data_IF_282052750736
#
_entry.id   IF_282052750736
#
_cell.length_a   1.000
_cell.length_b   1.000
_cell.length_c   1.000
_cell.angle_alpha   90.00
_cell.angle_beta   90.00
_cell.angle_gamma   90.00
#
_symmetry.space_group_name_H-M   'P 1'
#
loop_
_entity.id
_entity.type
_entity.pdbx_description
1 polymer ?
#
# COMPACT_ATOMS: atom_id res chain seq x y z
N UNK A 1 -62.19 3.80 12.33
CA UNK A 1 -61.06 3.55 13.15
C UNK A 1 -60.48 2.11 12.89
N UNK A 2 -58.96 2.24 11.87
CA UNK A 2 -57.56 2.67 11.79
C UNK A 2 -57.46 2.11 10.90
N UNK A 3 -57.01 2.17 9.61
CA UNK A 3 -56.20 2.18 8.40
C UNK A 3 -54.86 2.32 8.19
N UNK A 4 -53.82 1.10 8.74
CA UNK A 4 -52.63 1.27 8.96
C UNK A 4 -51.69 1.01 7.37
N UNK A 5 -51.26 2.47 6.96
CA UNK A 5 -50.62 2.75 5.51
C UNK A 5 -49.16 1.98 6.27
N UNK A 6 -48.16 0.65 5.79
CA UNK A 6 -47.02 0.37 5.58
C UNK A 6 -46.23 0.99 4.41
N UNK A 7 -45.77 2.20 4.67
CA UNK A 7 -44.90 2.84 3.79
C UNK A 7 -43.60 1.67 3.82
N UNK A 8 -43.09 1.06 2.85
CA UNK A 8 -42.09 0.32 2.46
C UNK A 8 -41.24 1.08 1.78
N UNK A 9 -39.90 1.51 2.77
CA UNK A 9 -39.07 2.27 1.86
C UNK A 9 -38.19 1.14 1.77
N UNK A 10 -37.69 1.22 0.17
CA UNK A 10 -37.01 0.23 -0.22
C UNK A 10 -35.85 1.33 -0.63
N UNK A 11 -34.69 1.05 0.36
CA UNK A 11 -33.20 1.83 -0.21
C UNK A 11 -32.93 1.49 -1.08
N UNK A 12 -32.27 1.72 -2.08
CA UNK A 12 -31.43 1.85 -3.16
C UNK A 12 -30.10 2.01 -2.58
N UNK A 13 -29.83 0.98 -2.24
CA UNK A 13 -28.04 0.54 -1.80
C UNK A 13 -27.39 1.33 -3.75
N UNK A 14 -26.89 2.21 -3.64
CA UNK A 14 -26.29 2.59 -4.48
C UNK A 14 -25.03 2.17 -4.37
N UNK A 15 -24.30 0.96 -4.25
CA UNK A 15 -22.95 0.30 -4.20
C UNK A 15 -21.90 1.55 -4.63
N UNK A 16 -21.22 2.41 -4.44
CA UNK A 16 -20.37 3.39 -4.58
C UNK A 16 -18.79 2.80 -4.80
N UNK A 17 -18.39 2.25 -6.12
CA UNK A 17 -17.83 1.07 -6.19
C UNK A 17 -16.28 2.22 -5.74
N UNK A 18 -15.77 2.07 -4.75
CA UNK A 18 -14.90 2.96 -4.47
C UNK A 18 -13.61 2.01 -5.25
N UNK A 19 -12.88 2.16 -5.65
CA UNK A 19 -11.69 1.86 -6.38
C UNK A 19 -10.75 1.63 -5.57
N UNK A 20 -10.71 0.72 -5.32
CA UNK A 20 -9.39 0.12 -3.64
C UNK A 20 -7.99 0.31 -5.06
N UNK A 21 -7.56 1.20 -4.69
CA UNK A 21 -5.65 0.98 -5.15
C UNK A 21 -4.93 -0.36 -4.76
N UNK A 22 -4.70 -1.10 -5.92
CA UNK A 22 -4.38 -2.19 -5.31
C UNK A 22 -3.00 -2.36 -6.19
N UNK A 23 -2.19 -2.35 -5.15
CA UNK A 23 -0.65 -2.44 -5.11
C UNK A 23 0.42 -3.89 -5.86
N UNK A 24 1.26 -3.72 -6.62
CA UNK A 24 1.63 -4.42 -7.07
C UNK A 24 2.79 -5.05 -6.66
N UNK A 25 3.69 -6.34 -6.29
CA UNK A 25 4.91 -6.54 -5.79
C UNK A 25 5.81 -6.15 -6.59
N UNK A 26 6.90 -5.33 -5.98
CA UNK A 26 8.42 -5.70 -6.58
C UNK A 26 9.65 -6.22 -6.34
N UNK A 27 9.60 -7.39 -6.71
CA UNK A 27 10.64 -8.42 -6.15
C UNK A 27 12.13 -8.26 -6.67
N UNK A 28 12.12 -7.34 -7.86
CA UNK A 28 13.38 -7.75 -8.64
C UNK A 28 13.97 -6.26 -8.58
N UNK A 29 15.22 -5.75 -8.85
CA UNK A 29 16.08 -4.44 -9.46
C UNK A 29 15.28 -4.20 -10.81
N UNK A 30 14.77 -3.06 -10.14
CA UNK A 30 13.47 -2.48 -11.46
C UNK A 30 12.69 -3.00 -11.88
N UNK A 31 12.13 -3.98 -10.77
CA UNK A 31 10.34 -4.34 -10.48
C UNK A 31 10.36 -5.25 -11.35
N UNK A 32 9.25 -5.78 -11.81
CA UNK A 32 9.04 -7.50 -12.18
C UNK A 32 9.02 -7.48 -13.76
N UNK A 33 9.30 -5.91 -14.35
CA UNK A 33 9.83 -6.40 -16.08
C UNK A 33 11.46 -5.28 -15.75
N UNK A 34 11.73 -4.87 -14.88
CA UNK A 34 13.40 -4.68 -14.82
C UNK A 34 13.62 -3.38 -15.56
N UNK A 35 12.44 -2.30 -15.90
CA UNK A 35 12.57 -1.14 -16.73
C UNK A 35 12.51 -0.12 -15.25
N UNK A 36 12.00 0.03 -13.69
CA UNK A 36 11.79 1.08 -13.45
C UNK A 36 10.69 1.81 -13.26
N UNK A 37 9.61 0.95 -13.78
CA UNK A 37 8.60 1.68 -14.25
C UNK A 37 7.19 0.67 -13.11
N UNK A 38 6.32 1.48 -12.01
CA UNK A 38 5.30 1.11 -11.55
C UNK A 38 3.90 0.90 -12.89
N UNK A 39 3.12 0.11 -12.40
CA UNK A 39 1.96 0.18 -13.40
C UNK A 39 0.73 0.23 -12.98
N UNK A 40 1.24 0.98 -11.85
CA UNK A 40 0.15 0.58 -10.58
C UNK A 40 -0.33 2.39 -11.30
N UNK A 41 -2.07 1.97 -11.23
CA UNK A 41 -2.88 3.39 -11.04
C UNK A 41 -3.96 3.58 -10.10
N UNK A 42 -4.71 5.05 -10.45
CA UNK A 42 -5.65 5.36 -9.31
C UNK A 42 -5.38 5.16 -7.78
N UNK A 43 -3.53 5.86 -7.88
CA UNK A 43 -3.10 6.61 -6.78
C UNK A 43 -3.19 7.74 -6.40
N UNK A 44 -3.21 8.17 -5.20
CA UNK A 44 -3.39 9.62 -5.15
C UNK A 44 -1.90 10.31 -5.55
N UNK A 45 -2.32 11.48 -6.89
CA UNK A 45 -0.97 12.32 -7.09
C UNK A 45 -1.12 13.57 -6.50
N UNK A 46 -2.14 14.04 -5.94
CA UNK A 46 -2.23 15.43 -6.15
C UNK A 46 -1.76 15.52 -4.11
N UNK A 47 -0.50 15.32 -4.02
CA UNK A 47 0.15 15.87 -2.96
C UNK A 47 0.26 17.34 -2.33
N UNK A 48 -0.10 18.03 -2.77
CA UNK A 48 -0.65 19.47 -2.74
C UNK A 48 -1.57 20.04 -2.16
N UNK A 49 -2.30 19.29 -2.03
CA UNK A 49 -3.37 19.79 -1.04
C UNK A 49 -3.51 18.72 0.63
N UNK A 50 -3.07 17.69 0.72
CA UNK A 50 -2.88 17.32 1.86
C UNK A 50 -1.85 15.98 1.70
N UNK A 51 -0.38 15.68 2.28
CA UNK A 51 0.89 15.14 2.08
C UNK A 51 0.16 13.82 2.80
N UNK A 52 0.67 12.71 2.28
CA UNK A 52 0.60 11.18 2.69
C UNK A 52 1.08 11.55 3.90
N UNK A 53 0.07 11.05 5.10
CA UNK A 53 0.61 10.87 6.02
C UNK A 53 1.41 9.55 6.32
N UNK A 54 2.81 9.57 7.37
CA UNK A 54 3.70 8.50 7.06
C UNK A 54 3.17 7.45 7.78
N UNK A 55 2.88 6.35 7.38
CA UNK A 55 2.14 5.00 7.48
C UNK A 55 3.13 4.20 8.85
N UNK A 56 4.28 4.71 8.26
CA UNK A 56 5.35 3.86 9.57
C UNK A 56 6.69 4.21 8.98
N UNK A 57 7.76 4.30 10.31
CA UNK A 57 9.07 4.12 9.89
C UNK A 57 10.09 3.42 10.75
N UNK A 58 11.28 2.93 10.22
CA UNK A 58 11.82 2.00 10.74
C UNK A 58 12.93 2.10 10.61
N UNK A 59 14.23 2.15 11.95
CA UNK A 59 15.88 2.48 11.64
C UNK A 59 16.28 1.04 10.89
N UNK A 60 17.33 0.29 9.85
CA UNK A 60 17.69 -0.74 9.80
C UNK A 60 18.97 -0.78 9.84
N UNK A 61 20.07 -0.18 10.28
CA UNK A 61 21.18 0.26 9.74
C UNK A 61 21.53 0.85 8.92
N UNK A 62 23.05 0.50 8.94
CA UNK A 62 24.07 0.81 7.75
C UNK A 62 23.58 0.01 6.74
N UNK A 63 22.98 0.53 5.20
CA UNK A 63 23.06 -0.89 4.03
C UNK A 63 22.57 -0.01 2.99
N UNK A 64 23.72 -0.79 1.75
CA UNK A 64 23.48 -0.46 0.61
C UNK A 64 22.88 -1.26 -0.60
N UNK A 65 21.44 -1.58 -0.09
CA UNK A 65 20.97 -2.30 -0.92
C UNK A 65 19.07 -1.63 -1.50
N UNK A 66 18.66 -1.87 -2.47
CA UNK A 66 17.76 -1.64 -3.11
C UNK A 66 16.06 -1.85 -1.70
N UNK A 67 14.93 -1.73 -1.71
CA UNK A 67 13.81 -2.36 -1.56
C UNK A 67 13.27 -3.42 -2.55
N UNK A 68 13.16 -4.70 -2.21
CA UNK A 68 11.74 -5.76 -2.78
C UNK A 68 10.90 -5.67 -2.03
N UNK A 69 9.22 -5.99 -2.84
CA UNK A 69 8.50 -6.42 -2.16
C UNK A 69 8.21 -7.24 -2.76
N UNK A 70 7.28 -8.59 -2.04
CA UNK A 70 6.60 -9.58 -2.18
C UNK A 70 5.66 -10.16 -1.30
N UNK A 71 4.50 -10.43 -1.87
CA UNK A 71 3.33 -11.17 -0.88
C UNK A 71 2.98 -9.67 0.58
N UNK A 72 2.99 -8.51 -0.03
CA UNK A 72 2.99 -7.95 1.18
C UNK A 72 3.95 -7.39 1.85
N UNK A 73 4.61 -7.83 1.78
CA UNK A 73 5.96 -7.80 2.48
C UNK A 73 7.41 -7.03 2.14
N UNK A 74 8.02 -6.19 2.70
CA UNK A 74 9.47 -5.69 2.16
C UNK A 74 10.58 -5.74 2.82
N UNK A 75 11.09 -6.17 1.71
CA UNK A 75 13.23 -6.56 2.23
C UNK A 75 13.99 -5.54 1.67
N UNK A 76 14.60 -5.39 2.56
CA UNK A 76 15.64 -4.49 2.61
C UNK A 76 17.15 -5.15 3.06
N UNK A 77 18.43 -4.97 3.14
CA UNK A 77 19.50 -5.37 3.39
C UNK A 77 19.93 -3.82 4.36
N UNK A 78 20.44 -4.59 5.63
CA UNK A 78 21.41 -3.49 7.06
C UNK A 78 21.65 -4.00 7.78
N UNK A 79 22.53 -3.35 8.69
CA UNK A 79 23.77 -3.98 9.47
C UNK A 79 23.17 -3.39 10.58
N UNK A 80 22.71 -3.77 11.66
CA UNK A 80 22.05 -3.25 13.30
C UNK A 80 22.80 -3.84 14.24
N UNK A 81 23.99 -3.07 14.61
CA UNK A 81 24.35 -3.23 15.68
C UNK A 81 25.89 -4.50 15.82
N UNK A 82 27.35 -4.13 16.07
CA UNK A 82 28.35 -5.19 16.22
C UNK A 82 28.41 -5.60 14.59
N UNK A 83 28.27 -4.27 13.62
CA UNK A 83 28.44 -4.28 12.04
C UNK A 83 27.99 -5.55 11.18
N UNK A 84 27.10 -6.68 12.15
CA UNK A 84 26.15 -7.70 11.08
C UNK A 84 25.72 -7.26 9.74
N UNK A 85 25.35 -7.53 8.96
CA UNK A 85 24.41 -7.47 7.40
C UNK A 85 23.26 -8.37 7.88
N UNK A 86 22.31 -8.24 7.67
CA UNK A 86 21.27 -8.71 7.59
C UNK A 86 20.05 -8.66 6.54
N UNK A 87 19.36 -9.62 5.97
CA UNK A 87 18.15 -9.29 5.13
C UNK A 87 16.74 -8.58 6.60
N UNK A 88 16.66 -7.57 6.23
CA UNK A 88 15.26 -7.34 7.46
C UNK A 88 13.89 -7.40 5.94
N UNK A 89 13.15 -7.90 7.17
CA UNK A 89 11.56 -8.25 6.61
C UNK A 89 10.64 -7.16 7.73
N UNK A 90 9.98 -6.56 6.78
CA UNK A 90 8.60 -5.79 7.27
C UNK A 90 7.09 -5.59 6.85
N UNK A 91 6.40 -4.94 7.60
CA UNK A 91 4.57 -5.65 7.19
C UNK A 91 4.33 -4.04 7.15
#
# INVERSE_FOLDING_TARGET
>A
MRRTFRLAVTGLLLGGSWGTARADDWPDFLGPKRRGVSAETRWNQEWEASEPKTAWKVQVGVGSSSMSIAGGKLYTMGAHREGREAVICLN
#
